data_IF_817470856169
#
_entry.id   IF_817470856169
#
_cell.length_a   1.000
_cell.length_b   1.000
_cell.length_c   1.000
_cell.angle_alpha   90.00
_cell.angle_beta   90.00
_cell.angle_gamma   90.00
#
_symmetry.space_group_name_H-M   'P 1'
#
loop_
_entity.id
_entity.type
_entity.pdbx_description
1 polymer ?
#
# COMPACT_ATOMS: atom_id res chain seq x y z
N UNK A 1 -16.00 61.98 -21.25
CA UNK A 1 -15.77 61.16 -21.96
C UNK A 1 -15.85 59.81 -21.97
N UNK A 2 -16.43 59.17 -21.44
CA UNK A 2 -16.23 57.78 -21.44
C UNK A 2 -16.04 56.91 -22.28
N UNK A 3 -14.90 56.61 -22.32
CA UNK A 3 -14.24 55.19 -23.34
C UNK A 3 -15.04 53.80 -22.69
N UNK A 4 -15.75 53.15 -23.42
CA UNK A 4 -16.45 52.01 -23.16
C UNK A 4 -14.91 50.61 -23.35
N UNK A 5 -14.78 50.43 -22.08
CA UNK A 5 -14.03 49.21 -22.92
C UNK A 5 -14.98 47.68 -22.88
N UNK A 6 -14.51 46.89 -24.13
CA UNK A 6 -15.56 45.90 -24.81
C UNK A 6 -15.10 45.00 -24.09
N UNK A 7 -16.31 43.97 -23.80
CA UNK A 7 -15.83 42.91 -22.60
C UNK A 7 -15.74 41.65 -24.33
N UNK A 8 -14.68 41.07 -24.19
CA UNK A 8 -14.48 40.08 -25.60
C UNK A 8 -14.87 38.34 -24.52
N UNK A 9 -15.71 37.61 -25.08
CA UNK A 9 -16.86 36.53 -24.49
C UNK A 9 -15.62 35.80 -24.51
N UNK A 10 -16.33 35.35 -23.33
CA UNK A 10 -15.90 33.47 -22.76
C UNK A 10 -15.48 32.18 -23.75
N UNK A 11 -14.04 32.48 -24.40
CA UNK A 11 -13.68 31.16 -24.79
C UNK A 11 -13.69 29.59 -24.05
N UNK A 12 -14.46 29.18 -24.69
CA UNK A 12 -14.25 27.41 -24.22
C UNK A 12 -12.70 26.82 -24.26
N UNK A 13 -12.51 26.91 -22.63
CA UNK A 13 -11.25 26.26 -22.93
C UNK A 13 -11.10 24.92 -22.74
N UNK A 14 -10.95 24.13 -24.33
CA UNK A 14 -10.75 22.72 -24.64
C UNK A 14 -9.27 22.70 -24.41
N UNK A 15 -8.60 21.86 -23.37
CA UNK A 15 -7.64 21.34 -23.05
C UNK A 15 -7.54 20.37 -23.95
N UNK A 16 -6.46 20.24 -24.46
CA UNK A 16 -5.50 19.38 -25.25
C UNK A 16 -4.97 18.31 -24.67
N UNK A 17 -5.50 16.95 -25.43
CA UNK A 17 -4.62 15.48 -24.48
C UNK A 17 -3.55 15.92 -24.19
N UNK A 18 -3.32 15.99 -22.90
CA UNK A 18 -2.03 15.63 -21.84
C UNK A 18 -1.44 17.02 -22.06
N UNK A 19 -1.64 17.74 -20.98
CA UNK A 19 -0.55 18.81 -20.71
C UNK A 19 0.37 18.57 -20.54
N UNK A 20 1.64 18.67 -21.27
CA UNK A 20 2.97 17.99 -20.94
C UNK A 20 3.35 19.66 -21.07
N UNK A 21 3.74 19.95 -19.99
CA UNK A 21 4.49 21.42 -19.91
C UNK A 21 6.16 20.66 -20.53
N UNK A 22 7.01 21.29 -21.58
CA UNK A 22 7.97 20.62 -22.28
C UNK A 22 9.10 20.91 -21.50
N UNK A 23 9.07 21.54 -20.19
CA UNK A 23 9.88 21.81 -19.13
C UNK A 23 9.69 20.84 -17.54
N UNK A 24 9.42 20.40 -17.42
CA UNK A 24 8.85 19.36 -16.31
C UNK A 24 9.61 17.91 -16.41
N UNK A 25 10.69 17.54 -15.60
CA UNK A 25 10.88 16.21 -15.98
C UNK A 25 9.62 14.94 -15.88
N UNK A 26 8.37 15.48 -15.20
CA UNK A 26 7.35 14.18 -15.10
C UNK A 26 6.54 14.53 -15.93
N UNK A 27 6.40 12.88 -16.83
CA UNK A 27 5.37 13.01 -17.46
C UNK A 27 3.92 13.05 -16.57
N UNK A 28 2.93 13.99 -16.61
CA UNK A 28 1.73 13.73 -15.84
C UNK A 28 0.58 13.97 -16.39
N UNK A 29 -0.31 12.77 -16.15
CA UNK A 29 -2.02 12.92 -16.94
C UNK A 29 -2.38 13.87 -15.78
N UNK A 30 -3.54 14.64 -17.12
CA UNK A 30 -4.51 15.79 -16.61
C UNK A 30 -5.11 15.81 -14.80
N UNK A 31 -5.77 14.26 -14.72
CA UNK A 31 -6.20 14.20 -13.40
C UNK A 31 -4.62 14.31 -12.37
N UNK A 32 -3.70 13.74 -12.63
CA UNK A 32 -2.29 14.05 -11.39
C UNK A 32 -1.82 15.69 -11.38
N UNK A 33 -1.97 16.30 -13.09
CA UNK A 33 -2.13 17.96 -12.72
C UNK A 33 -2.22 18.36 -11.88
N UNK A 34 -4.12 18.21 -11.72
CA UNK A 34 -4.83 18.68 -11.10
C UNK A 34 -4.68 18.00 -9.47
N UNK A 35 -4.51 16.87 -9.06
CA UNK A 35 -4.18 16.68 -7.78
C UNK A 35 -3.03 17.18 -7.38
N UNK A 36 -1.99 17.54 -8.12
CA UNK A 36 -0.71 18.04 -7.96
C UNK A 36 -0.79 19.55 -6.89
N UNK A 37 -1.85 20.60 -7.78
CA UNK A 37 -2.25 21.89 -7.25
C UNK A 37 -3.27 21.63 -6.65
N UNK A 38 -3.63 20.45 -5.69
CA UNK A 38 -4.34 20.65 -4.55
C UNK A 38 -3.38 19.70 -3.33
N UNK A 39 -2.25 19.60 -3.33
CA UNK A 39 -1.26 19.51 -2.41
C UNK A 39 -0.89 20.03 -1.25
N UNK A 40 -0.82 19.59 0.07
CA UNK A 40 -0.39 20.71 1.18
C UNK A 40 0.28 21.73 0.85
N UNK A 41 -0.40 23.10 1.34
CA UNK A 41 0.70 24.21 1.30
C UNK A 41 2.02 24.30 1.85
N UNK A 42 2.20 23.30 2.60
CA UNK A 42 3.71 23.57 3.43
C UNK A 42 4.43 22.31 2.34
N UNK A 43 4.29 21.56 1.08
CA UNK A 43 4.65 21.06 -0.31
C UNK A 43 5.74 21.70 -0.78
N UNK A 44 7.07 21.12 -0.95
CA UNK A 44 8.04 21.43 -1.85
C UNK A 44 7.45 21.02 -3.46
N UNK A 45 7.90 21.52 -4.49
CA UNK A 45 7.52 21.78 -5.64
C UNK A 45 7.54 19.89 -6.15
N UNK A 46 8.42 19.10 -6.06
CA UNK A 46 9.04 17.71 -5.67
C UNK A 46 7.82 16.64 -5.07
N UNK A 47 7.65 17.15 -3.90
CA UNK A 47 6.54 16.84 -2.88
C UNK A 47 4.81 16.59 -3.76
N UNK A 48 4.44 17.61 -3.96
CA UNK A 48 3.67 18.14 -4.64
C UNK A 48 3.08 17.41 -6.16
N UNK A 49 4.40 17.11 -7.03
CA UNK A 49 4.42 16.23 -8.21
C UNK A 49 4.13 14.98 -7.67
N UNK A 50 4.58 14.39 -6.46
CA UNK A 50 4.52 13.14 -6.27
C UNK A 50 2.74 12.82 -5.22
N UNK A 51 2.32 14.05 -5.04
CA UNK A 51 1.25 14.05 -4.12
C UNK A 51 0.28 13.66 -5.56
N UNK A 52 0.12 14.25 -6.83
CA UNK A 52 -0.24 14.15 -7.84
C UNK A 52 -0.34 12.83 -8.62
N UNK A 53 0.81 12.30 -8.28
CA UNK A 53 1.20 11.17 -9.30
C UNK A 53 0.37 9.92 -8.42
N UNK A 54 0.76 9.82 -7.18
CA UNK A 54 -0.22 9.20 -6.07
C UNK A 54 -1.29 8.77 -6.34
N UNK A 55 -2.22 10.38 -6.07
CA UNK A 55 -3.61 10.68 -5.56
C UNK A 55 -3.61 10.55 -7.46
N UNK A 56 -3.38 10.98 -8.18
CA UNK A 56 -4.20 11.13 -9.55
C UNK A 56 -4.46 9.24 -9.80
N UNK A 57 -3.70 8.47 -9.47
CA UNK A 57 -3.77 6.93 -9.89
C UNK A 57 -4.37 6.27 -8.19
N UNK A 58 -5.51 6.75 -8.03
CA UNK A 58 -5.94 5.92 -6.46
C UNK A 58 -5.24 5.80 -6.12
N UNK A 59 -4.21 6.42 -5.59
CA UNK A 59 -3.29 5.81 -4.15
C UNK A 59 -3.76 6.65 -3.27
N UNK A 60 -3.31 6.72 -2.09
CA UNK A 60 -3.40 6.94 -0.67
C UNK A 60 -2.51 8.41 -0.03
N UNK A 61 -3.02 8.80 0.74
CA UNK A 61 -2.26 10.35 1.32
C UNK A 61 -1.07 9.55 2.28
N UNK A 62 -1.08 8.51 3.03
CA UNK A 62 -0.39 7.78 4.06
C UNK A 62 0.38 7.16 2.74
N UNK A 63 0.92 7.05 1.39
CA UNK A 63 1.72 6.84 0.77
C UNK A 63 2.58 7.78 0.44
N UNK A 64 1.52 8.78 -0.10
CA UNK A 64 2.69 10.20 -0.32
C UNK A 64 3.48 10.39 0.57
N UNK A 65 3.36 10.37 2.02
CA UNK A 65 4.48 10.42 3.09
C UNK A 65 5.42 9.54 3.45
N UNK A 66 5.01 8.45 2.86
CA UNK A 66 6.24 7.65 3.33
C UNK A 66 7.13 7.73 1.88
N UNK A 67 6.49 7.97 1.00
CA UNK A 67 7.34 8.38 -0.41
C UNK A 67 7.91 9.33 -0.96
N UNK A 68 7.81 10.40 -0.11
CA UNK A 68 7.98 11.55 0.32
C UNK A 68 9.37 11.83 1.42
N UNK A 69 9.08 10.73 2.01
CA UNK A 69 10.12 10.65 3.17
C UNK A 69 11.74 9.81 2.90
N UNK A 70 11.37 9.56 1.32
CA UNK A 70 12.78 8.61 0.91
C UNK A 70 13.43 9.54 0.03
N UNK A 71 14.39 9.08 -0.53
CA UNK A 71 14.74 10.09 -1.79
C UNK A 71 13.90 10.45 -3.15
N UNK A 72 12.83 9.56 -3.37
CA UNK A 72 11.72 10.28 -4.57
C UNK A 72 10.84 11.74 -3.85
N UNK A 73 10.93 12.12 -2.70
CA UNK A 73 10.38 13.16 -2.46
C UNK A 73 11.76 14.51 -2.46
N UNK A 74 12.83 14.02 -3.12
CA UNK A 74 13.95 15.35 -2.82
C UNK A 74 14.45 14.96 -4.35
N UNK A 75 14.42 14.29 -4.94
CA UNK A 75 14.78 14.24 -6.29
C UNK A 75 13.74 13.90 -7.39
N UNK A 76 14.12 13.70 -8.99
CA UNK A 76 13.04 13.16 -10.02
C UNK A 76 14.23 12.80 -11.10
N UNK A 77 15.32 12.59 -10.47
CA UNK A 77 16.37 11.68 -11.76
C UNK A 77 15.39 10.43 -12.08
N UNK A 78 15.73 10.05 -12.98
CA UNK A 78 15.35 8.71 -13.62
C UNK A 78 13.59 8.52 -13.74
N UNK A 79 12.84 9.81 -13.62
CA UNK A 79 11.33 9.56 -13.34
C UNK A 79 10.68 8.63 -14.20
N UNK A 80 10.99 8.66 -15.64
CA UNK A 80 10.99 7.66 -16.53
C UNK A 80 10.55 6.15 -15.89
N UNK A 81 11.73 6.28 -15.09
CA UNK A 81 11.70 4.38 -14.43
C UNK A 81 10.69 4.80 -13.09
N UNK A 82 11.45 5.67 -12.14
CA UNK A 82 10.74 6.15 -10.85
C UNK A 82 8.83 6.02 -11.03
N UNK A 83 8.53 6.70 -12.05
CA UNK A 83 6.80 6.83 -12.19
C UNK A 83 6.30 5.72 -12.41
N UNK A 84 7.26 4.41 -13.09
CA UNK A 84 6.79 2.95 -12.94
C UNK A 84 6.62 2.66 -11.61
N UNK A 85 7.66 2.82 -10.54
CA UNK A 85 7.61 2.50 -9.60
C UNK A 85 6.45 2.51 -8.68
N UNK A 86 6.72 3.96 -8.30
CA UNK A 86 4.94 4.80 -7.50
C UNK A 86 3.82 4.08 -8.04
N UNK A 87 3.55 3.74 -9.60
CA UNK A 87 2.81 3.09 -10.15
C UNK A 87 2.10 1.89 -9.56
N UNK A 88 3.53 1.09 -9.47
CA UNK A 88 3.24 -0.27 -8.70
C UNK A 88 2.93 0.10 -7.39
N UNK A 89 3.38 0.95 -6.78
CA UNK A 89 3.28 1.37 -5.25
C UNK A 89 1.78 1.18 -4.89
N UNK A 90 1.21 2.02 -5.77
CA UNK A 90 -0.34 2.62 -5.72
C UNK A 90 -1.42 1.17 -6.10
N UNK A 91 -0.79 0.10 -6.90
CA UNK A 91 -1.18 -1.05 -7.10
C UNK A 91 -1.59 -2.20 -5.76
N UNK A 92 -0.47 -2.05 -5.41
CA UNK A 92 -0.33 -2.44 -3.68
C UNK A 92 -0.33 -1.80 -2.69
N UNK A 93 -1.78 -1.40 -2.32
CA UNK A 93 -1.67 -0.31 -1.12
C UNK A 93 -1.49 -1.17 0.11
N UNK A 94 -1.14 -3.00 0.15
CA UNK A 94 -0.99 -3.66 1.22
C UNK A 94 0.17 -3.97 1.48
N UNK A 95 1.03 -2.96 0.99
CA UNK A 95 2.58 -3.07 1.69
C UNK A 95 2.24 -1.75 2.66
N UNK A 96 3.48 -2.45 3.69
CA UNK A 96 3.50 -1.39 4.83
C UNK A 96 4.25 -0.64 4.71
N UNK A 97 3.86 0.94 4.64
CA UNK A 97 4.66 1.91 4.12
C UNK A 97 5.89 1.80 5.14
N UNK A 98 6.26 1.16 6.10
CA UNK A 98 7.70 1.37 6.69
C UNK A 98 8.71 0.83 5.60
N UNK A 99 8.18 -0.15 4.69
CA UNK A 99 9.06 -1.08 3.45
C UNK A 99 9.30 0.11 2.49
N UNK A 100 8.43 1.38 2.14
CA UNK A 100 8.76 2.09 0.86
C UNK A 100 10.35 2.54 1.23
N UNK A 101 10.67 3.03 1.81
CA UNK A 101 12.40 3.17 2.23
C UNK A 101 13.38 2.32 1.59
N UNK A 102 13.21 1.23 2.45
CA UNK A 102 13.94 -0.24 1.98
C UNK A 102 13.68 -0.41 0.18
N UNK A 103 12.36 -0.64 -0.46
CA UNK A 103 12.32 -1.02 -1.43
C UNK A 103 12.77 0.16 -2.58
N UNK A 104 12.54 1.23 -2.15
CA UNK A 104 13.69 2.64 -2.65
C UNK A 104 14.62 2.09 -2.90
N UNK A 105 15.66 2.16 -1.56
CA UNK A 105 17.27 2.32 -1.46
C UNK A 105 17.44 1.12 -2.64
N UNK A 106 16.79 -0.14 -2.29
CA UNK A 106 17.16 -1.86 -2.62
C UNK A 106 17.05 -1.10 -4.38
N UNK A 107 16.10 -0.78 -4.84
CA UNK A 107 15.73 -0.66 -6.66
C UNK A 107 16.98 0.53 -6.82
N UNK A 108 17.29 1.38 -5.88
CA UNK A 108 18.07 2.33 -6.20
C UNK A 108 19.48 1.69 -6.53
N UNK A 109 20.20 0.94 -5.10
CA UNK A 109 21.32 0.29 -5.51
C UNK A 109 21.74 -0.81 -6.69
N UNK A 110 20.81 -1.32 -6.53
CA UNK A 110 20.06 -2.79 -7.79
C UNK A 110 20.25 -2.40 -9.30
N UNK A 111 19.99 -0.76 -9.30
CA UNK A 111 19.56 -0.46 -10.81
C UNK A 111 20.12 0.81 -11.59
N UNK A 112 20.99 1.56 -10.26
CA UNK A 112 21.71 2.89 -11.08
C UNK A 112 23.51 3.39 -10.03
N UNK A 113 23.18 2.02 -8.93
CA UNK A 113 24.52 2.20 -8.10
C UNK A 113 25.40 1.57 -9.03
N UNK A 114 26.37 1.49 -9.38
CA UNK A 114 27.68 1.51 -9.76
C UNK A 114 28.54 0.66 -8.22
N UNK A 115 29.04 -0.47 -8.19
CA UNK A 115 29.74 -1.16 -7.23
C UNK A 115 31.38 -1.08 -7.30
N UNK A 116 31.67 -0.66 -6.25
CA UNK A 116 33.20 -0.99 -5.95
C UNK A 116 33.79 -2.38 -5.36
N UNK A 117 34.61 -3.23 -6.28
CA UNK A 117 34.82 -4.11 -5.77
C UNK A 117 36.95 -4.57 -5.76
N UNK A 118 36.89 -4.45 -4.56
CA UNK A 118 38.37 -4.36 -4.28
C UNK A 118 38.64 -6.46 -4.95
N UNK A 119 39.92 -6.05 -6.13
CA UNK A 119 40.00 -7.42 -6.38
C UNK A 119 41.17 -7.62 -5.59
N UNK A 120 41.73 -9.55 -5.54
CA UNK A 120 42.79 -9.82 -5.20
C UNK A 120 44.12 -8.77 -5.58
N UNK A 121 44.37 -7.90 -5.04
CA UNK A 121 45.96 -7.21 -5.76
C UNK A 121 45.39 -6.02 -5.13
N UNK A 122 44.04 -5.23 -4.32
CA UNK A 122 44.49 -3.91 -4.19
C UNK A 122 43.87 -2.74 -4.93
N UNK A 123 43.59 -3.57 -5.99
CA UNK A 123 42.60 -2.63 -7.43
C UNK A 123 41.47 -2.28 -7.27
N UNK A 124 40.81 -1.21 -7.03
CA UNK A 124 39.45 -1.21 -7.15
C UNK A 124 38.82 -1.02 -8.15
N UNK A 125 37.90 -1.81 -8.54
CA UNK A 125 37.47 -1.50 -10.04
C UNK A 125 35.75 -0.77 -9.46
N UNK A 126 35.36 -0.12 -10.73
CA UNK A 126 34.03 -0.11 -10.99
C UNK A 126 33.09 -0.23 -11.39
N UNK A 127 32.33 -1.60 -11.12
CA UNK A 127 31.23 -2.52 -11.98
C UNK A 127 29.92 -1.58 -12.33
N UNK A 128 29.50 -2.03 -13.50
CA UNK A 128 27.99 -1.27 -13.69
C UNK A 128 26.92 -2.01 -12.34
N UNK A 129 25.86 -0.76 -12.44
CA UNK A 129 24.65 -1.43 -10.92
C UNK A 129 24.67 -3.03 -11.39
N UNK A 130 24.21 -3.51 -9.84
CA UNK A 130 23.87 -5.20 -10.94
C UNK A 130 22.82 -5.69 -11.14
N UNK A 131 21.91 -4.83 -11.41
CA UNK A 131 20.83 -5.00 -12.28
C UNK A 131 20.28 -3.79 -12.68
N UNK A 132 21.19 -3.25 -13.78
CA UNK A 132 20.86 -2.03 -14.76
C UNK A 132 19.59 -2.10 -15.58
N UNK A 133 19.22 -2.97 -15.88
CA UNK A 133 17.91 -3.07 -16.30
C UNK A 133 17.02 -3.67 -15.63
N UNK A 134 16.78 -3.00 -14.62
CA UNK A 134 16.06 -3.63 -13.52
C UNK A 134 14.33 -2.97 -14.20
N UNK A 135 13.45 -3.43 -13.97
CA UNK A 135 12.25 -3.53 -14.58
C UNK A 135 11.02 -3.15 -13.18
N UNK A 136 10.01 -2.53 -13.36
CA UNK A 136 9.09 -2.82 -12.42
C UNK A 136 8.04 -3.99 -13.04
N UNK A 137 8.08 -4.10 -14.74
CA UNK A 137 7.17 -4.86 -15.30
C UNK A 137 6.88 -6.57 -14.68
N UNK A 138 6.30 -6.79 -14.77
CA UNK A 138 5.62 -8.45 -13.88
C UNK A 138 6.09 -8.39 -12.73
N UNK A 139 7.00 -7.96 -12.09
CA UNK A 139 7.50 -8.15 -10.76
C UNK A 139 6.34 -8.45 -9.25
N UNK A 140 6.51 -9.71 -9.18
CA UNK A 140 5.82 -10.15 -7.84
C UNK A 140 6.10 -9.30 -6.48
N UNK A 141 5.24 -8.97 -5.86
CA UNK A 141 5.34 -8.09 -4.39
C UNK A 141 5.96 -9.39 -3.42
N UNK A 142 6.10 -10.28 -3.48
CA UNK A 142 6.50 -10.86 -2.26
C UNK A 142 7.94 -11.71 -2.87
N UNK A 143 8.16 -11.38 -3.69
CA UNK A 143 10.17 -12.06 -5.03
C UNK A 143 11.00 -10.47 -4.16
N UNK A 144 10.18 -9.45 -4.71
CA UNK A 144 10.56 -8.16 -4.30
C UNK A 144 10.56 -7.87 -2.86
N UNK A 145 9.69 -8.26 -2.00
CA UNK A 145 9.94 -7.73 -0.69
C UNK A 145 11.08 -9.07 0.07
N UNK A 146 11.38 -10.71 -1.03
CA UNK A 146 12.26 -11.79 -0.24
C UNK A 146 13.64 -10.95 -0.67
N UNK A 147 14.21 -10.63 -1.70
CA UNK A 147 15.06 -9.73 -2.20
C UNK A 147 15.57 -8.35 -1.19
N UNK A 148 14.52 -7.86 -0.60
CA UNK A 148 14.81 -6.70 0.16
C UNK A 148 15.44 -6.99 1.44
N UNK A 149 15.00 -7.77 1.53
CA UNK A 149 15.17 -8.94 3.33
C UNK A 149 16.20 -9.37 2.93
N UNK A 150 16.60 -10.24 2.10
CA UNK A 150 17.68 -10.62 1.85
C UNK A 150 18.55 -9.25 1.74
N UNK A 151 18.48 -8.53 0.88
CA UNK A 151 20.19 -7.28 1.61
C UNK A 151 19.90 -6.39 2.35
N UNK A 152 18.74 -6.23 3.55
CA UNK A 152 18.67 -5.85 4.63
C UNK A 152 19.35 -6.63 5.82
N UNK A 153 18.89 -7.86 5.74
CA UNK A 153 20.03 -9.39 6.39
C UNK A 153 21.34 -8.73 6.42
N UNK A 154 22.16 -8.28 5.14
CA UNK A 154 23.15 -8.80 4.32
C UNK A 154 24.13 -7.45 5.23
N UNK A 155 23.37 -6.32 5.29
CA UNK A 155 23.64 -4.94 5.61
C UNK A 155 23.97 -4.92 7.21
N UNK A 156 22.77 -5.38 7.63
CA UNK A 156 22.96 -5.82 9.42
C UNK A 156 23.54 -6.73 10.02
N UNK A 157 25.21 -6.69 9.95
CA UNK A 157 26.02 -7.30 10.11
C UNK A 157 25.69 -7.45 11.99
N UNK A 158 24.79 -7.71 12.58
CA UNK A 158 24.19 -7.96 13.55
C UNK A 158 22.74 -8.74 13.91
N UNK A 159 22.69 -8.98 14.92
CA UNK A 159 20.79 -9.49 15.06
C UNK A 159 20.63 -10.24 14.05
N UNK A 160 21.00 -11.61 13.87
CA UNK A 160 19.84 -13.03 13.87
C UNK A 160 18.50 -13.35 15.05
N UNK A 161 17.38 -12.80 14.66
CA UNK A 161 16.27 -13.89 14.57
C UNK A 161 15.07 -13.66 13.63
N UNK A 162 14.87 -14.40 13.00
CA UNK A 162 13.70 -14.86 12.24
C UNK A 162 12.67 -15.52 13.40
N UNK A 163 12.45 -14.98 14.44
CA UNK A 163 10.97 -15.64 15.00
C UNK A 163 10.05 -15.19 14.70
N UNK A 164 9.72 -16.68 13.52
CA UNK A 164 8.76 -16.41 12.65
C UNK A 164 7.33 -16.14 13.23
N UNK A 165 7.20 -15.78 14.63
CA UNK A 165 6.27 -15.29 15.68
C UNK A 165 6.63 -14.36 16.42
N UNK A 166 5.83 -13.90 16.51
CA UNK A 166 5.99 -11.98 17.46
C UNK A 166 4.87 -12.21 18.97
N UNK A 167 5.26 -11.39 19.24
CA UNK A 167 4.34 -10.90 20.81
C UNK A 167 2.82 -10.87 20.24
N UNK A 168 1.77 -11.20 20.97
CA UNK A 168 0.02 -10.77 20.29
C UNK A 168 -0.20 -9.34 20.94
N UNK A 169 -0.60 -8.53 20.58
CA UNK A 169 -0.97 -6.98 20.66
C UNK A 169 -2.00 -6.96 22.08
N UNK A 170 -2.31 -6.13 22.81
CA UNK A 170 -3.21 -5.66 24.20
C UNK A 170 -4.51 -6.31 23.35
N UNK A 171 -4.53 -5.81 21.91
CA UNK A 171 -5.90 -6.24 21.30
C UNK A 171 -6.98 -6.88 21.56
N UNK A 172 -8.17 -6.95 22.21
CA UNK A 172 -9.03 -8.36 21.88
C UNK A 172 -9.18 -9.15 20.70
N UNK A 173 -9.10 -10.79 20.43
CA UNK A 173 -10.05 -11.23 18.99
C UNK A 173 -11.62 -11.88 19.69
N UNK A 174 -12.26 -11.61 18.70
CA UNK A 174 -14.14 -11.56 18.56
C UNK A 174 -13.79 -13.19 18.04
N UNK A 175 -15.51 -13.68 18.90
CA UNK A 175 -15.40 -14.76 18.25
C UNK A 175 -17.41 -15.01 18.68
N UNK A 176 -18.18 -14.78 17.54
CA UNK A 176 -19.37 -14.40 17.60
C UNK A 176 -20.11 -16.00 17.19
N UNK A 177 -20.94 -16.17 17.77
CA UNK A 177 -22.06 -17.36 17.05
C UNK A 177 -23.44 -16.74 16.70
N UNK A 178 -24.22 -17.21 15.52
CA UNK A 178 -25.02 -16.10 15.10
C UNK A 178 -25.89 -17.68 14.25
N UNK A 179 -27.12 -17.43 13.85
CA UNK A 179 -27.62 -18.09 13.40
C UNK A 179 -28.41 -17.27 11.91
N UNK A 180 -28.24 -17.99 11.01
CA UNK A 180 -28.95 -17.35 9.54
C UNK A 180 -30.56 -17.46 9.81
N UNK A 181 -31.11 -16.31 8.81
CA UNK A 181 -32.74 -17.05 8.52
C UNK A 181 -32.95 -18.14 7.83
N UNK A 182 -32.17 -18.87 7.69
CA UNK A 182 -32.25 -20.49 7.04
C UNK A 182 -31.78 -20.98 7.99
N UNK A 183 -31.47 -20.90 9.16
CA UNK A 183 -31.00 -22.51 10.40
C UNK A 183 -29.37 -22.48 9.99
N UNK A 184 -28.88 -21.96 9.38
CA UNK A 184 -27.31 -22.17 9.25
C UNK A 184 -26.33 -21.54 10.39
N UNK A 185 -25.76 -21.90 11.10
CA UNK A 185 -24.86 -21.60 12.59
C UNK A 185 -23.58 -20.60 11.35
N UNK A 186 -23.62 -19.79 11.73
CA UNK A 186 -22.36 -18.56 11.68
C UNK A 186 -21.42 -18.67 12.69
N UNK A 187 -20.22 -18.85 12.50
CA UNK A 187 -19.16 -18.24 13.13
C UNK A 187 -18.54 -17.55 12.85
N UNK A 188 -18.53 -16.03 13.17
CA UNK A 188 -17.75 -15.04 13.12
C UNK A 188 -16.81 -14.95 13.99
N UNK A 189 -15.41 -14.33 13.01
CA UNK A 189 -13.87 -14.28 14.07
C UNK A 189 -13.22 -13.60 13.59
N UNK A 190 -12.53 -12.37 14.52
CA UNK A 190 -11.88 -11.44 14.21
C UNK A 190 -10.51 -11.48 14.97
N UNK A 191 -9.59 -12.75 14.13
CA UNK A 191 -7.84 -13.29 15.19
C UNK A 191 -6.87 -12.44 14.90
N UNK A 192 -6.12 -12.53 15.47
CA UNK A 192 -4.75 -11.63 15.09
C UNK A 192 -3.36 -12.83 14.13
N UNK A 193 -2.76 -12.32 13.61
CA UNK A 193 -1.90 -13.00 12.58
C UNK A 193 -0.64 -12.87 13.12
N UNK A 194 -0.29 -13.54 14.21
CA UNK A 194 1.05 -13.49 14.77
C UNK A 194 2.65 -14.10 14.38
N UNK A 195 2.27 -14.90 13.04
CA UNK A 195 3.38 -15.46 12.16
C UNK A 195 3.49 -14.84 10.99
N UNK A 196 4.67 -14.74 10.44
CA UNK A 196 5.09 -14.97 9.09
C UNK A 196 4.17 -15.80 8.00
N UNK A 197 3.78 -17.11 8.74
CA UNK A 197 3.24 -18.74 8.05
C UNK A 197 1.82 -17.54 7.70
N UNK A 198 1.07 -16.86 8.39
CA UNK A 198 -0.24 -17.02 8.69
C UNK A 198 -0.31 -15.67 7.95
N UNK A 199 0.14 -14.60 8.06
CA UNK A 199 0.68 -13.32 6.79
C UNK A 199 0.57 -13.68 5.48
N UNK A 200 1.15 -14.87 5.10
CA UNK A 200 1.65 -15.75 3.84
C UNK A 200 0.25 -16.43 3.58
N UNK A 201 -0.51 -16.90 4.21
CA UNK A 201 -1.89 -18.12 4.21
C UNK A 201 -2.63 -17.34 3.78
N UNK A 202 -3.15 -15.95 5.09
CA UNK A 202 -3.99 -14.76 4.57
C UNK A 202 -3.94 -14.14 3.34
N UNK A 203 -2.60 -13.57 2.71
CA UNK A 203 -2.36 -13.22 1.63
C UNK A 203 -2.71 -14.28 0.36
N UNK A 204 -2.39 -15.12 0.60
CA UNK A 204 -3.26 -16.23 -0.60
C UNK A 204 -4.46 -16.43 -0.76
N UNK A 205 -5.04 -16.74 0.61
CA UNK A 205 -6.40 -16.56 0.31
C UNK A 205 -7.57 -15.16 0.11
N UNK A 206 -6.67 -14.48 0.43
CA UNK A 206 -7.52 -12.55 -0.04
C UNK A 206 -6.60 -12.81 -1.12
N UNK A 207 -5.85 -13.28 -2.13
CA UNK A 207 -5.28 -12.98 -3.18
C UNK A 207 -4.25 -11.38 -2.83
N UNK A 208 -4.05 -10.69 -1.99
CA UNK A 208 -2.87 -9.36 -1.54
C UNK A 208 -1.38 -10.07 -0.69
N UNK A 209 -0.79 -8.83 -0.51
CA UNK A 209 0.41 -9.17 -0.05
C UNK A 209 0.41 -8.46 1.30
N UNK A 210 -0.16 -8.99 2.51
CA UNK A 210 -0.07 -8.66 3.81
C UNK A 210 1.30 -9.42 4.44
N UNK A 211 2.05 -9.77 3.49
CA UNK A 211 3.35 -10.44 4.32
C UNK A 211 4.57 -9.37 4.95
N UNK A 212 4.14 -7.99 4.18
CA UNK A 212 5.27 -6.68 4.09
C UNK A 212 4.71 -6.39 5.93
N UNK A 213 3.81 -6.49 6.30
CA UNK A 213 3.68 -6.18 7.53
C UNK A 213 4.54 -7.13 9.11
N UNK A 214 5.42 -8.14 8.40
CA UNK A 214 6.02 -9.17 9.49
C UNK A 214 7.11 -8.69 10.29
N UNK A 215 7.65 -7.07 9.72
CA UNK A 215 8.99 -6.52 10.68
C UNK A 215 8.22 -5.55 11.41
N UNK A 216 6.67 -4.83 10.63
CA UNK A 216 6.37 -3.87 11.98
C UNK A 216 5.44 -4.79 13.08
N UNK A 217 5.26 -5.83 12.59
CA UNK A 217 4.34 -6.31 13.32
C UNK A 217 5.41 -6.77 14.66
N UNK A 218 6.29 -7.38 14.52
CA UNK A 218 7.37 -7.92 15.46
C UNK A 218 8.12 -6.74 16.33
N UNK A 219 8.01 -5.59 15.48
CA UNK A 219 8.09 -4.88 16.59
C UNK A 219 7.30 -3.61 16.93
N UNK A 220 6.14 -4.31 17.08
CA UNK A 220 4.69 -3.73 17.87
C UNK A 220 4.34 -2.66 17.60
N UNK A 221 4.68 -2.29 15.95
CA UNK A 221 4.07 -1.71 15.54
C UNK A 221 2.69 -1.44 14.51
N UNK A 222 2.78 -2.42 14.64
CA UNK A 222 1.60 -3.24 13.89
C UNK A 222 0.80 -4.48 14.73
N UNK A 223 -0.34 -4.82 14.72
CA UNK A 223 -1.41 -5.78 14.55
C UNK A 223 -2.19 -6.16 13.33
N UNK A 224 -2.11 -7.53 13.12
CA UNK A 224 -2.86 -7.63 11.75
C UNK A 224 -3.97 -8.23 12.23
N UNK A 225 -5.22 -8.37 11.11
CA UNK A 225 -6.35 -9.37 11.89
C UNK A 225 -6.96 -9.67 10.63
N UNK A 226 -7.32 -11.04 11.06
CA UNK A 226 -8.05 -11.89 9.64
C UNK A 226 -9.70 -11.44 10.26
N UNK A 227 -10.55 -11.10 9.60
CA UNK A 227 -11.70 -11.59 9.70
C UNK A 227 -12.15 -12.31 9.03
N UNK A 228 -13.07 -13.43 9.37
CA UNK A 228 -13.73 -14.82 8.75
C UNK A 228 -14.86 -15.19 9.28
N UNK A 229 -15.37 -16.20 8.12
CA UNK A 229 -17.18 -16.75 8.89
C UNK A 229 -16.82 -18.35 8.49
N UNK A 230 -17.42 -18.73 9.27
CA UNK A 230 -17.39 -20.42 8.87
C UNK A 230 -18.96 -20.44 9.35
N UNK A 231 -19.46 -21.27 8.12
CA UNK A 231 -21.21 -21.93 8.37
C UNK A 231 -20.93 -23.18 8.21
N UNK A 232 -21.92 -23.42 9.55
CA UNK A 232 -21.88 -25.22 9.82
C UNK A 232 -20.48 -26.01 9.77
N UNK A 233 -19.51 -25.51 10.57
CA UNK A 233 -18.35 -25.90 10.50
C UNK A 233 -17.67 -26.06 9.48
N UNK A 234 -17.96 -25.57 8.25
CA UNK A 234 -16.90 -26.07 6.87
C UNK A 234 -15.40 -25.22 7.17
N UNK A 235 -15.05 -24.77 6.27
CA UNK A 235 -13.74 -24.07 6.38
C UNK A 235 -13.82 -22.62 6.43
N UNK A 236 -13.25 -21.85 6.76
CA UNK A 236 -13.44 -20.39 7.11
C UNK A 236 -13.14 -19.74 5.98
N UNK A 237 -14.34 -18.81 5.50
CA UNK A 237 -14.23 -17.86 4.65
C UNK A 237 -13.37 -16.96 5.13
N UNK A 238 -12.16 -16.27 4.35
CA UNK A 238 -11.42 -15.42 4.72
C UNK A 238 -12.06 -14.00 3.74
N UNK A 239 -12.72 -12.42 4.94
CA UNK A 239 -13.44 -11.60 4.22
C UNK A 239 -12.60 -10.35 4.41
N UNK A 240 -11.69 -10.58 5.24
CA UNK A 240 -11.20 -9.17 5.19
C UNK A 240 -9.95 -9.36 6.08
N UNK A 241 -8.96 -8.68 5.88
CA UNK A 241 -7.59 -8.31 7.01
C UNK A 241 -7.17 -6.71 7.18
N UNK A 242 -7.22 -6.52 8.67
CA UNK A 242 -7.14 -5.02 9.29
C UNK A 242 -5.68 -5.37 9.84
N UNK A 243 -5.17 -4.24 9.35
CA UNK A 243 -3.42 -3.70 9.72
C UNK A 243 -4.30 -2.28 11.22
N UNK A 244 -3.92 -2.57 12.48
CA UNK A 244 -4.04 -1.56 13.22
C UNK A 244 -2.50 -1.31 13.90
N UNK A 245 -2.64 -0.17 14.53
CA UNK A 245 -1.11 0.10 15.31
C UNK A 245 -1.84 0.26 16.71
N UNK A 246 -1.17 -0.95 17.59
CA UNK A 246 -1.98 -1.13 19.02
C UNK A 246 -1.79 0.17 19.31
N UNK A 247 -0.57 0.36 19.66
CA UNK A 247 -0.30 2.57 20.52
C UNK A 247 -1.24 3.06 20.23
N UNK A 248 -2.28 3.20 18.82
CA UNK A 248 -2.55 4.86 19.12
C UNK A 248 -4.21 3.81 18.61
N UNK A 249 -4.49 2.17 18.53
CA UNK A 249 -6.00 2.08 18.33
C UNK A 249 -6.20 2.40 17.35
N UNK A 250 -5.72 2.80 16.12
CA UNK A 250 -6.25 3.28 14.54
C UNK A 250 -5.78 2.09 13.73
N UNK A 251 -7.23 1.94 12.65
CA UNK A 251 -6.78 1.42 11.42
C UNK A 251 -6.07 2.12 10.35
N UNK A 252 -4.66 1.30 10.69
CA UNK A 252 -3.91 1.92 9.28
C UNK A 252 -4.32 1.13 7.86
N UNK A 253 -4.88 0.20 7.81
CA UNK A 253 -5.30 -0.04 6.30
C UNK A 253 -6.11 -1.42 6.86
N UNK A 254 -7.65 -1.33 5.69
CA UNK A 254 -8.63 -2.28 5.87
C UNK A 254 -8.55 -2.75 4.51
N UNK A 255 -8.24 -4.28 3.51
CA UNK A 255 -9.10 -4.32 2.80
C UNK A 255 -9.68 -6.06 2.60
N UNK A 256 -9.96 -6.13 1.37
CA UNK A 256 -10.82 -7.19 1.36
C UNK A 256 -10.53 -8.34 0.04
N UNK A 257 -10.80 -8.99 -0.24
CA UNK A 257 -10.18 -10.06 -1.53
C UNK A 257 -9.94 -9.07 -2.72
N UNK A 258 -8.61 -9.37 -3.03
CA UNK A 258 -8.37 -8.84 -4.27
C UNK A 258 -8.03 -7.06 -3.89
N UNK A 259 -7.59 -6.73 -2.71
CA UNK A 259 -6.98 -5.07 -2.50
C UNK A 259 -8.80 -4.72 -2.71
N UNK A 260 -9.95 -4.90 -2.60
CA UNK A 260 -10.72 -4.07 -2.24
C UNK A 260 -11.34 -3.27 -1.29
N UNK A 261 -11.65 -2.12 -1.18
CA UNK A 261 -11.94 -1.46 -0.31
C UNK A 261 -13.72 -2.16 0.51
N UNK A 262 -13.54 -2.62 1.75
CA UNK A 262 -14.98 -2.88 2.23
C UNK A 262 -15.65 -1.80 2.52
N UNK A 263 -15.64 -0.96 1.95
CA UNK A 263 -16.85 0.46 2.51
C UNK A 263 -17.51 0.54 1.26
N UNK A 264 -17.08 -0.16 0.12
CA UNK A 264 -17.72 -0.11 -1.19
C UNK A 264 -17.71 1.18 -2.00
N UNK A 265 -17.11 1.80 -2.21
CA UNK A 265 -16.25 2.62 -3.05
C UNK A 265 -15.21 1.72 -3.83
N UNK A 266 -16.05 1.29 -5.15
CA UNK A 266 -15.29 0.82 -6.04
C UNK A 266 -14.01 1.23 -6.62
N UNK A 267 -13.15 0.70 -6.99
CA UNK A 267 -12.30 1.81 -7.70
C UNK A 267 -12.44 1.64 -8.91
N UNK A 268 -12.68 2.76 -9.59
CA UNK A 268 -13.43 3.22 -10.67
C UNK A 268 -13.04 2.25 -12.31
N UNK A 269 -11.93 1.88 -12.19
CA UNK A 269 -11.18 0.39 -12.70
C UNK A 269 -11.24 -0.82 -12.44
N UNK A 270 -11.52 -1.04 -11.46
CA UNK A 270 -12.02 -2.29 -10.99
C UNK A 270 -13.87 -2.76 -12.02
N UNK A 271 -13.34 -3.39 -12.73
CA UNK A 271 -14.70 -4.45 -13.00
C UNK A 271 -15.17 -5.11 -12.19
N UNK A 272 -16.76 -5.19 -11.78
CA UNK A 272 -17.54 -5.30 -11.17
C UNK A 272 -17.33 -7.20 -10.78
N UNK A 273 -16.73 -8.20 -11.60
CA UNK A 273 -16.49 -9.13 -11.97
C UNK A 273 -16.14 -10.05 -10.92
N UNK A 274 -14.81 -9.36 -10.23
CA UNK A 274 -14.65 -10.81 -9.77
C UNK A 274 -14.94 -10.99 -8.32
N UNK A 275 -15.74 -10.46 -7.32
CA UNK A 275 -16.22 -11.51 -5.59
C UNK A 275 -17.58 -11.71 -6.62
N UNK A 276 -18.20 -13.60 -6.11
CA UNK A 276 -19.26 -13.88 -6.09
C UNK A 276 -20.55 -12.88 -5.48
N UNK A 277 -21.67 -12.91 -5.82
CA UNK A 277 -22.66 -12.26 -4.93
C UNK A 277 -22.87 -12.69 -3.73
N UNK A 278 -22.63 -13.63 -2.77
CA UNK A 278 -22.38 -14.56 -1.82
C UNK A 278 -21.38 -13.55 -0.96
N UNK A 279 -20.36 -13.59 -1.82
CA UNK A 279 -19.03 -13.14 -0.80
C UNK A 279 -19.37 -11.85 -0.58
N UNK A 280 -19.87 -11.40 -1.20
CA UNK A 280 -20.49 -9.52 -1.25
C UNK A 280 -21.37 -9.66 -0.12
N UNK A 281 -22.19 -10.49 0.21
CA UNK A 281 -23.53 -10.35 1.25
C UNK A 281 -22.59 -10.52 2.58
N UNK A 282 -21.52 -11.64 3.02
CA UNK A 282 -21.35 -12.31 3.60
C UNK A 282 -19.92 -10.54 4.34
N UNK A 283 -19.34 -10.09 3.23
CA UNK A 283 -18.25 -9.31 3.29
C UNK A 283 -19.41 -7.92 3.65
N UNK A 284 -20.54 -7.45 4.01
CA UNK A 284 -21.08 -6.73 3.77
C UNK A 284 -21.86 -7.17 5.32
N UNK A 285 -22.16 -8.19 5.84
CA UNK A 285 -22.85 -8.64 6.65
C UNK A 285 -21.71 -8.38 8.15
N UNK A 286 -20.07 -8.81 7.49
CA UNK A 286 -18.95 -8.85 8.25
C UNK A 286 -18.67 -7.26 8.68
N UNK A 287 -19.36 -5.99 8.15
CA UNK A 287 -19.05 -4.56 8.76
C UNK A 287 -19.60 -4.49 10.06
N UNK A 288 -20.68 -5.22 10.50
CA UNK A 288 -21.58 -5.09 11.69
C UNK A 288 -20.61 -5.97 12.72
N UNK A 289 -19.94 -7.15 12.55
CA UNK A 289 -18.79 -7.35 13.43
C UNK A 289 -17.72 -6.49 13.70
N UNK A 290 -17.17 -6.17 13.02
CA UNK A 290 -15.90 -5.58 12.66
C UNK A 290 -16.28 -4.19 13.41
N UNK A 291 -17.23 -3.38 13.10
CA UNK A 291 -17.72 -2.48 13.90
C UNK A 291 -17.67 -2.72 15.56
N UNK A 292 -18.90 -3.75 16.08
CA UNK A 292 -18.59 -4.60 17.19
C UNK A 292 -17.29 -4.74 18.15
N UNK A 293 -16.55 -5.41 17.15
CA UNK A 293 -15.33 -5.77 17.85
C UNK A 293 -14.13 -4.36 17.63
N UNK A 294 -14.42 -3.26 17.16
CA UNK A 294 -13.87 -1.66 17.11
C UNK A 294 -14.21 -1.22 18.64
N UNK A 295 -15.77 -1.23 18.43
CA UNK A 295 -16.08 0.08 19.66
C UNK A 295 -15.78 -1.57 20.99
N UNK A 296 -15.87 -2.86 20.94
CA UNK A 296 -15.09 -3.16 22.49
C UNK A 296 -13.92 -2.83 22.63
N UNK A 297 -12.94 -2.81 21.34
CA UNK A 297 -11.26 -2.90 21.83
C UNK A 297 -11.10 -1.14 21.73
N UNK A 298 -12.06 -0.48 21.49
CA UNK A 298 -11.65 1.10 21.02
C UNK A 298 -10.70 1.09 20.20
N UNK A 299 -11.15 0.78 19.02
CA UNK A 299 -10.15 1.00 17.55
C UNK A 299 -11.03 2.08 17.32
N UNK A 300 -10.69 2.95 16.38
CA UNK A 300 -10.87 4.01 15.66
C UNK A 300 -10.41 3.77 13.94
N UNK A 301 -11.08 4.05 13.20
CA UNK A 301 -10.81 4.25 11.60
C UNK A 301 -9.74 5.63 11.80
N UNK A 302 -8.83 5.37 10.73
CA UNK A 302 -8.13 6.62 10.48
C UNK A 302 -9.03 7.67 9.27
N UNK A 303 -8.15 8.32 8.72
CA UNK A 303 -9.22 9.57 8.22
C UNK A 303 -9.47 8.89 6.50
N UNK A 304 -8.76 7.79 6.57
CA UNK A 304 -8.31 7.52 4.87
C UNK A 304 -9.12 6.01 4.49
N UNK A 305 -9.41 5.00 5.51
CA UNK A 305 -10.07 3.60 5.86
C UNK A 305 -10.94 3.76 6.06
#
# INVERSE_FOLDING_TARGET
>A
MIAHLQMAPAGSCTWPPAATCERLPVILTKRMAHEALQAPAHSTLIEALRYGQIMGQDGESPLVNAVNGTRLGRSLEHEDFWSTVIHWLTKHPMIDLDLIDPIVEYIQLQKFTSQQITEPGGQVLMEDPPEPNFSMKSRSVNKLLDLVEAWQTRLSRENRVPASRWERSDIGELAEKTTDKKGFNLTWTVRELTTTSELVAEGRAMSHCVRSYSTGCRAGRHAVFSVQLTVDDDRPLHLMTIAVSPKTRVISQMRSRHNVQPTGRLDPGMRRKRLNADYRLDLRASRAVVSRWMEAEGIRRGAST
#
